data_IF_741538975254
#
_entry.id   IF_741538975254
#
_cell.length_a   1.000
_cell.length_b   1.000
_cell.length_c   1.000
_cell.angle_alpha   90.00
_cell.angle_beta   90.00
_cell.angle_gamma   90.00
#
_symmetry.space_group_name_H-M   'P 1'
#
loop_
_entity.id
_entity.type
_entity.pdbx_description
1 polymer ?
#
# COMPACT_ATOMS: atom_id res chain seq x y z
N UNK A 1 4.01 9.14 31.18
CA UNK A 1 4.90 7.49 31.15
C UNK A 1 4.36 6.61 30.87
N UNK A 2 3.48 5.50 29.93
CA UNK A 2 3.08 4.49 30.00
C UNK A 2 4.90 3.48 30.75
N UNK A 3 4.04 2.73 31.26
CA UNK A 3 4.57 1.88 32.17
C UNK A 3 4.72 0.39 31.42
N UNK A 4 6.08 -0.30 30.68
CA UNK A 4 6.26 -1.36 30.62
C UNK A 4 5.02 -2.52 30.13
N UNK A 5 4.74 -2.64 31.53
CA UNK A 5 3.93 -3.46 31.91
C UNK A 5 1.97 -3.13 30.92
N UNK A 6 2.13 -1.75 30.89
CA UNK A 6 0.70 -1.44 30.40
C UNK A 6 1.11 -1.54 28.83
N UNK A 7 2.31 -1.44 28.17
CA UNK A 7 2.54 -1.47 26.71
C UNK A 7 2.68 -3.35 26.53
N UNK A 8 2.99 -4.13 27.08
CA UNK A 8 3.01 -5.34 26.89
C UNK A 8 1.28 -5.78 27.08
N UNK A 9 0.18 -5.22 28.08
CA UNK A 9 -0.83 -5.86 28.67
C UNK A 9 -1.34 -5.12 27.19
N UNK A 10 -1.50 -3.71 26.26
CA UNK A 10 -2.19 -3.65 25.06
C UNK A 10 -1.72 -4.44 23.77
N UNK A 11 -0.39 -4.87 23.91
CA UNK A 11 -0.37 -5.68 22.76
C UNK A 11 -0.57 -6.46 22.95
N UNK A 12 -0.98 -7.58 24.04
CA UNK A 12 -1.50 -8.88 24.33
C UNK A 12 -2.87 -8.39 23.80
N UNK A 13 -3.76 -7.64 24.12
CA UNK A 13 -4.77 -7.66 23.71
C UNK A 13 -5.38 -7.11 22.82
N UNK A 14 -4.35 -6.53 21.65
CA UNK A 14 -4.38 -6.10 20.25
C UNK A 14 -4.32 -7.60 19.89
N UNK A 15 -3.31 -8.42 20.32
CA UNK A 15 -2.98 -9.84 19.42
C UNK A 15 -4.27 -10.32 19.81
N UNK A 16 -5.07 -10.44 21.19
CA UNK A 16 -6.14 -11.19 21.22
C UNK A 16 -7.11 -10.94 19.83
N UNK A 17 -7.52 -9.40 20.13
CA UNK A 17 -8.22 -8.94 18.84
C UNK A 17 -8.41 -9.31 17.36
N UNK A 18 -7.25 -9.18 17.30
CA UNK A 18 -6.74 -9.78 15.72
C UNK A 18 -7.18 -11.48 15.57
N UNK A 19 -7.05 -11.93 16.74
CA UNK A 19 -7.42 -13.67 16.23
C UNK A 19 -8.80 -13.77 16.31
N UNK A 20 -9.44 -12.57 16.83
CA UNK A 20 -10.92 -12.84 17.40
C UNK A 20 -11.77 -12.46 15.69
N UNK A 21 -11.09 -11.52 15.55
CA UNK A 21 -11.85 -10.86 13.70
C UNK A 21 -11.21 -11.94 12.56
N UNK A 22 -12.04 -12.74 12.18
CA UNK A 22 -11.38 -13.34 10.83
C UNK A 22 -11.05 -12.79 9.45
N UNK A 23 -11.66 -10.83 9.19
CA UNK A 23 -11.10 -10.25 8.76
C UNK A 23 -9.38 -9.66 9.06
N UNK A 24 -9.19 -9.55 10.50
CA UNK A 24 -8.11 -8.84 11.10
C UNK A 24 -7.02 -10.23 10.24
N UNK A 25 -7.47 -11.26 10.44
CA UNK A 25 -6.65 -12.56 10.38
C UNK A 25 -5.75 -12.66 9.92
N UNK A 26 -6.72 -12.27 8.13
CA UNK A 26 -6.50 -12.81 7.40
C UNK A 26 -5.91 -11.07 6.50
N UNK A 27 -6.30 -10.09 6.80
CA UNK A 27 -5.87 -8.59 7.02
C UNK A 27 -4.35 -8.88 7.25
N UNK A 28 -3.90 -9.22 8.37
CA UNK A 28 -2.59 -9.21 8.73
C UNK A 28 -1.63 -10.11 7.48
N UNK A 29 -1.55 -10.44 6.95
CA UNK A 29 -0.33 -11.75 6.46
C UNK A 29 -0.02 -10.99 4.92
N UNK A 30 -1.66 -10.30 4.41
CA UNK A 30 -1.36 -9.33 3.01
C UNK A 30 -0.70 -8.11 3.19
N UNK A 31 -1.04 -7.36 4.33
CA UNK A 31 -0.13 -6.63 4.91
C UNK A 31 1.02 -6.45 4.56
N UNK A 32 1.43 -7.44 5.51
CA UNK A 32 3.08 -7.89 5.37
C UNK A 32 3.72 -8.02 4.49
N UNK A 33 3.02 -9.16 3.46
CA UNK A 33 3.64 -9.41 2.34
C UNK A 33 3.41 -8.21 1.14
N UNK A 34 2.24 -7.16 1.08
CA UNK A 34 2.41 -6.13 0.56
C UNK A 34 3.57 -5.59 1.01
N UNK A 35 3.74 -4.51 2.37
CA UNK A 35 4.89 -4.16 3.03
C UNK A 35 6.08 -4.52 2.38
N UNK A 36 6.51 -5.73 2.81
CA UNK A 36 7.42 -5.92 2.54
C UNK A 36 8.31 -5.96 1.01
N UNK A 37 6.93 -6.20 -0.03
CA UNK A 37 7.01 -5.54 -1.63
C UNK A 37 7.13 -4.82 -2.09
N UNK A 38 6.88 -3.23 -0.96
CA UNK A 38 7.34 -2.66 -1.19
C UNK A 38 8.71 -1.34 -0.77
N UNK A 39 8.63 -2.41 0.58
CA UNK A 39 9.79 -1.44 1.12
C UNK A 39 11.64 -1.62 0.33
N UNK A 40 11.31 -2.59 -0.78
CA UNK A 40 12.89 -2.44 -1.72
C UNK A 40 12.78 -1.78 -2.74
N UNK A 41 11.52 -1.55 -2.92
CA UNK A 41 11.02 -0.49 -3.77
C UNK A 41 11.09 1.00 -3.51
N UNK A 42 11.62 1.51 -2.44
CA UNK A 42 11.96 2.50 -1.38
C UNK A 42 13.35 2.80 -1.51
N UNK A 43 13.89 1.48 -1.45
CA UNK A 43 15.74 1.93 -1.13
C UNK A 43 15.92 1.84 -2.72
N UNK A 44 15.61 0.80 -3.76
CA UNK A 44 16.06 0.46 -4.92
C UNK A 44 15.97 1.80 -5.79
N UNK A 45 14.82 2.15 -5.30
CA UNK A 45 14.68 3.34 -6.36
C UNK A 45 15.55 4.39 -6.90
N UNK A 46 16.32 4.88 -6.45
CA UNK A 46 17.59 5.36 -6.31
C UNK A 46 18.14 4.42 -7.49
N UNK A 47 18.41 3.36 -7.08
CA UNK A 47 19.53 2.71 -7.79
C UNK A 47 19.06 2.40 -8.88
N UNK A 48 17.70 2.27 -9.48
CA UNK A 48 16.72 2.25 -10.80
C UNK A 48 16.73 3.49 -11.47
N UNK A 49 16.73 4.47 -10.89
CA UNK A 49 17.14 5.41 -11.78
C UNK A 49 18.31 5.69 -12.13
N UNK A 50 19.24 5.82 -11.57
CA UNK A 50 20.68 5.87 -11.52
C UNK A 50 21.65 4.79 -12.68
N UNK A 51 21.15 3.87 -12.00
CA UNK A 51 22.03 2.37 -12.17
C UNK A 51 21.41 2.03 -13.53
N UNK A 52 19.97 1.75 -13.46
CA UNK A 52 19.49 0.58 -14.78
C UNK A 52 18.63 1.75 -15.96
N UNK A 53 18.33 3.30 -15.83
CA UNK A 53 17.48 3.81 -16.42
C UNK A 53 18.80 4.87 -16.70
N UNK A 54 19.59 5.10 -16.13
CA UNK A 54 21.19 6.35 -16.69
C UNK A 54 20.52 7.30 -16.73
N UNK A 55 19.33 7.87 -15.62
CA UNK A 55 18.70 9.38 -15.64
C UNK A 55 19.23 10.00 -14.37
N UNK A 56 19.01 11.31 -14.76
CA UNK A 56 19.29 12.55 -13.65
C UNK A 56 18.43 12.40 -12.29
N UNK A 57 18.53 13.46 -11.35
CA UNK A 57 17.97 13.73 -9.96
C UNK A 57 16.33 14.34 -10.50
N UNK A 58 16.56 14.59 -11.72
CA UNK A 58 15.17 15.39 -12.02
C UNK A 58 13.95 14.24 -12.59
N UNK A 59 14.39 13.40 -13.01
CA UNK A 59 14.18 11.79 -13.35
C UNK A 59 12.93 10.93 -11.85
N UNK A 60 14.49 11.27 -11.12
CA UNK A 60 13.89 10.53 -9.68
C UNK A 60 12.59 11.45 -9.17
N UNK A 61 12.99 12.79 -9.16
CA UNK A 61 11.70 13.78 -8.48
C UNK A 61 10.29 13.16 -9.74
N UNK A 62 10.44 12.91 -10.68
CA UNK A 62 9.31 12.44 -11.64
C UNK A 62 8.48 10.96 -11.26
N UNK A 63 9.81 9.98 -10.45
CA UNK A 63 9.23 8.89 -10.09
C UNK A 63 8.40 8.77 -8.68
N UNK A 64 8.94 9.64 -7.69
CA UNK A 64 8.37 10.18 -6.65
C UNK A 64 6.76 11.33 -6.69
N UNK A 65 6.54 11.93 -7.73
CA UNK A 65 5.84 12.33 -8.48
C UNK A 65 4.51 11.57 -8.85
N UNK A 66 5.26 10.65 -10.05
CA UNK A 66 4.31 10.08 -10.54
C UNK A 66 3.44 8.97 -9.56
N UNK A 67 3.85 8.74 -8.12
CA UNK A 67 3.85 7.37 -7.25
C UNK A 67 2.50 8.44 -6.53
N UNK A 68 3.34 9.52 -6.06
CA UNK A 68 2.23 10.71 -4.88
C UNK A 68 0.72 11.00 -5.63
N UNK A 69 0.99 11.37 -6.89
CA UNK A 69 -0.34 11.87 -7.64
C UNK A 69 -1.05 10.38 -7.95
N UNK A 70 -0.76 9.38 -8.17
CA UNK A 70 -1.32 7.66 -8.32
C UNK A 70 -2.07 7.87 -6.83
N UNK A 71 -1.20 7.65 -5.74
CA UNK A 71 -1.49 7.59 -4.31
C UNK A 71 -3.28 8.55 -4.00
N UNK A 72 -2.81 9.56 -4.58
CA UNK A 72 -3.72 11.02 -3.77
C UNK A 72 -5.32 10.70 -4.66
N UNK A 73 -4.74 10.16 -6.17
CA UNK A 73 -6.12 9.83 -7.23
C UNK A 73 -6.83 8.50 -6.48
N UNK A 74 -6.35 7.62 -6.29
CA UNK A 74 -6.32 6.04 -5.74
C UNK A 74 -7.30 6.80 -4.64
N UNK A 75 -7.11 7.11 -3.56
CA UNK A 75 -7.69 7.70 -2.11
C UNK A 75 -9.17 8.63 -2.53
N UNK A 76 -8.93 9.45 -3.69
CA UNK A 76 -10.27 9.93 -4.24
C UNK A 76 -11.25 8.75 -4.47
N UNK A 77 -10.87 7.76 -5.58
CA UNK A 77 -11.67 6.82 -6.04
C UNK A 77 -11.70 5.99 -5.21
N UNK A 78 -11.26 5.56 -3.73
CA UNK A 78 -11.37 4.68 -2.59
C UNK A 78 -13.17 4.75 -2.82
N UNK A 79 -13.40 5.92 -2.31
CA UNK A 79 -14.99 6.11 -1.69
C UNK A 79 -16.25 5.43 -3.06
N UNK A 80 -15.34 5.56 -4.29
CA UNK A 80 -16.52 5.29 -5.58
C UNK A 80 -16.17 3.53 -5.61
N UNK A 81 -15.01 3.04 -5.54
CA UNK A 81 -14.46 1.61 -5.89
C UNK A 81 -15.32 1.10 -4.70
N UNK A 82 -15.37 1.34 -3.26
CA UNK A 82 -15.76 0.24 -2.29
C UNK A 82 -17.24 0.32 -2.03
N UNK A 83 -18.28 1.33 -2.78
CA UNK A 83 -19.40 1.53 -3.24
C UNK A 83 -20.31 0.70 -3.71
N UNK A 84 -18.79 0.25 -4.83
CA UNK A 84 -19.05 -0.19 -5.94
C UNK A 84 -18.81 -2.02 -6.22
N UNK A 85 -17.81 -1.97 -5.36
CA UNK A 85 -17.16 -3.77 -5.50
C UNK A 85 -17.48 -3.99 -4.22
N UNK A 86 -17.15 -5.63 -4.16
CA UNK A 86 -16.97 -5.74 -2.92
C UNK A 86 -15.15 -5.89 -2.31
N UNK A 87 -14.98 -5.69 -0.62
CA UNK A 87 -13.96 -5.47 -0.19
C UNK A 87 -12.94 -6.61 -0.59
N UNK A 88 -13.22 -7.48 -0.53
CA UNK A 88 -12.09 -8.46 -1.33
C UNK A 88 -11.42 -8.54 -2.55
N UNK A 89 -12.39 -8.40 -3.30
CA UNK A 89 -12.47 -7.87 -5.09
C UNK A 89 -11.24 -7.15 -5.33
N UNK A 90 -11.76 -6.06 -4.56
CA UNK A 90 -11.07 -4.29 -4.63
C UNK A 90 -9.85 -4.64 -4.16
N UNK A 91 -9.15 -5.51 -2.92
CA UNK A 91 -7.85 -5.54 -1.90
C UNK A 91 -7.32 -6.54 -3.11
N UNK A 92 -7.38 -7.91 -4.24
CA UNK A 92 -7.16 -8.77 -4.79
C UNK A 92 -6.99 -8.10 -6.31
N UNK A 93 -7.51 -7.09 -7.12
CA UNK A 93 -7.54 -6.41 -7.84
C UNK A 93 -5.97 -5.26 -7.64
N UNK A 94 -5.93 -4.80 -6.50
CA UNK A 94 -5.36 -3.30 -6.35
C UNK A 94 -3.84 -4.80 -6.00
N UNK A 95 -3.88 -5.25 -5.33
CA UNK A 95 -2.31 -6.48 -5.19
C UNK A 95 -1.86 -6.94 -6.63
N UNK A 96 -2.70 -7.30 -7.29
CA UNK A 96 -3.10 -7.64 -9.17
C UNK A 96 -1.88 -6.51 -9.50
N UNK A 97 -2.48 -5.23 -9.46
CA UNK A 97 -2.43 -4.07 -10.58
C UNK A 97 -0.67 -3.81 -10.15
N UNK A 98 -0.28 -3.95 -8.56
CA UNK A 98 0.70 -3.58 -8.12
C UNK A 98 1.22 -4.78 -8.58
N UNK A 99 1.48 -5.69 -8.17
CA UNK A 99 2.52 -7.09 -8.43
C UNK A 99 2.75 -6.96 -9.99
N UNK A 100 1.32 -6.92 -10.95
CA UNK A 100 1.60 -6.81 -12.19
C UNK A 100 2.55 -5.71 -12.43
N UNK A 101 2.13 -4.71 -12.24
CA UNK A 101 2.95 -3.19 -12.26
C UNK A 101 4.89 -3.46 -11.98
N UNK A 102 4.82 -4.10 -10.55
CA UNK A 102 6.17 -4.71 -10.32
C UNK A 102 7.13 -6.02 -11.40
N UNK A 103 6.43 -6.81 -11.71
CA UNK A 103 6.69 -7.52 -12.87
C UNK A 103 7.58 -6.80 -14.15
N UNK A 104 6.32 -6.02 -14.21
CA UNK A 104 6.50 -5.12 -16.00
C UNK A 104 7.82 -4.00 -15.80
N UNK A 105 7.54 -3.52 -14.39
CA UNK A 105 9.15 -2.74 -13.92
C UNK A 105 10.92 -3.59 -14.29
N UNK A 106 10.75 -4.93 -13.74
CA UNK A 106 11.41 -5.58 -13.87
C UNK A 106 11.85 -5.92 -15.13
N UNK A 107 11.19 -5.78 -16.27
CA UNK A 107 11.16 -6.72 -17.65
C UNK A 107 11.70 -5.13 -18.48
N UNK A 108 11.04 -4.10 -18.45
CA UNK A 108 11.19 -3.46 -19.30
C UNK A 108 11.40 -2.32 -18.97
N UNK A 109 12.42 -1.58 -18.94
CA UNK A 109 13.69 -0.43 -18.44
C UNK A 109 13.39 0.60 -19.02
N UNK A 110 12.25 0.94 -18.96
CA UNK A 110 11.78 2.44 -19.74
C UNK A 110 11.13 3.10 -18.52
N UNK A 111 11.41 4.62 -18.80
CA UNK A 111 11.45 5.80 -18.06
C UNK A 111 9.82 6.21 -18.09
N UNK A 112 9.11 6.00 -19.12
CA UNK A 112 7.92 5.93 -19.26
C UNK A 112 6.85 4.86 -18.53
N UNK A 113 7.21 3.85 -19.36
CA UNK A 113 6.54 2.72 -18.29
C UNK A 113 6.79 2.61 -16.86
N UNK A 114 8.05 3.05 -16.27
CA UNK A 114 8.55 3.05 -15.04
C UNK A 114 7.38 3.74 -14.06
N UNK A 115 6.84 5.31 -14.65
CA UNK A 115 6.44 6.27 -14.70
C UNK A 115 4.52 5.91 -14.56
N UNK A 116 4.23 4.91 -15.54
CA UNK A 116 2.58 4.26 -15.72
C UNK A 116 2.88 3.39 -14.67
N UNK A 117 3.68 2.35 -14.34
CA UNK A 117 3.76 1.54 -12.99
C UNK A 117 3.61 2.02 -11.67
N UNK A 118 4.82 3.08 -11.29
CA UNK A 118 4.43 3.87 -10.05
C UNK A 118 3.23 4.55 -10.11
N UNK A 119 2.83 5.13 -11.40
CA UNK A 119 1.44 5.72 -10.75
C UNK A 119 0.06 4.44 -10.19
N UNK A 120 0.20 3.12 -11.21
CA UNK A 120 -0.60 2.33 -11.40
C UNK A 120 -0.53 1.79 -9.51
N UNK A 121 1.11 1.74 -9.11
CA UNK A 121 1.28 1.25 -7.61
C UNK A 121 0.50 2.29 -6.81
N UNK A 122 0.57 3.41 -6.86
CA UNK A 122 0.32 4.53 -6.07
C UNK A 122 -1.25 4.33 -5.95
N UNK A 123 -1.70 4.40 -7.14
CA UNK A 123 -3.35 4.62 -7.22
C UNK A 123 -3.83 3.47 -6.39
N UNK A 124 -3.27 1.80 -6.27
CA UNK A 124 -3.60 0.94 -5.78
C UNK A 124 -3.33 1.45 -3.87
N UNK A 125 -2.56 1.83 -4.06
CA UNK A 125 -1.82 2.08 -2.91
C UNK A 125 -2.92 3.16 -1.90
N UNK A 126 -3.26 4.27 -2.66
CA UNK A 126 -4.09 4.88 -1.84
C UNK A 126 -5.79 4.63 -2.15
N UNK A 127 -6.13 3.15 -2.60
CA UNK A 127 -7.37 2.61 -2.83
C UNK A 127 -7.52 1.89 -1.54
N UNK A 128 -6.11 1.40 -1.26
CA UNK A 128 -6.24 0.04 -0.36
C UNK A 128 -6.08 1.07 1.40
N UNK A 129 -5.03 1.42 1.40
CA UNK A 129 -4.85 2.76 2.71
C UNK A 129 -6.14 3.61 3.38
N UNK A 130 -6.43 4.37 2.33
CA UNK A 130 -8.28 4.64 2.63
C UNK A 130 -9.23 3.84 2.88
N UNK A 131 -9.25 3.24 1.89
CA UNK A 131 -10.01 1.56 2.11
C UNK A 131 -10.31 0.85 3.65
N UNK A 132 -9.18 0.16 3.97
CA UNK A 132 -9.11 -0.07 4.65
C UNK A 132 -8.92 0.72 6.53
N UNK A 133 -8.39 1.86 6.38
CA UNK A 133 -8.86 2.93 7.42
C UNK A 133 -10.64 2.96 7.65
N UNK A 134 -10.73 3.60 6.44
CA UNK A 134 -12.63 3.45 6.59
C UNK A 134 -12.94 2.07 7.19
N UNK A 135 -12.76 0.56 6.40
CA UNK A 135 -13.58 -0.27 7.17
C UNK A 135 -12.96 -0.54 8.51
N UNK A 136 -11.73 -0.36 9.03
CA UNK A 136 -11.26 0.01 10.50
C UNK A 136 -12.07 0.88 11.50
N UNK A 137 -12.24 1.91 11.05
CA UNK A 137 -13.05 3.13 11.50
C UNK A 137 -14.43 2.43 11.56
N UNK A 138 -15.16 1.86 10.60
CA UNK A 138 -16.40 1.61 11.00
C UNK A 138 -16.22 0.36 12.17
N UNK A 139 -15.60 -0.26 11.80
CA UNK A 139 -15.60 -1.94 13.18
C UNK A 139 -15.16 -1.57 14.65
N UNK A 140 -13.87 -0.42 14.60
CA UNK A 140 -13.96 -0.18 16.08
C UNK A 140 -15.47 0.53 16.63
N UNK A 141 -15.64 0.66 17.67
CA UNK A 141 -17.12 1.39 18.28
C UNK A 141 -16.68 2.60 18.58
N UNK A 142 -17.63 3.71 17.67
CA UNK A 142 -17.53 5.14 18.53
C UNK A 142 -17.70 5.83 19.24
N UNK A 143 -16.74 4.51 20.52
CA UNK A 143 -16.65 5.02 22.22
C UNK A 143 -15.66 5.35 22.60
N UNK A 144 -14.81 6.58 22.36
CA UNK A 144 -13.76 6.82 22.87
C UNK A 144 -13.85 8.34 22.31
#
# INVERSE_FOLDING_TARGET
MRTLGQFWAELREGQHLIWLHPFLRRALPIALVVNMALMPLNVLDVVWVRRVLHLGPLAYAGFGAALLVGMIGGSMLASRVFKRLVVTTTIILCLAVSGGSLVLLSRVPLFSVTIGCLFGIGVSFGVLNTGLATLIQQATPKAL
#
